data_IF_696656255410
#
_entry.id   IF_696656255410
#
_cell.length_a   1.000
_cell.length_b   1.000
_cell.length_c   1.000
_cell.angle_alpha   90.00
_cell.angle_beta   90.00
_cell.angle_gamma   90.00
#
_symmetry.space_group_name_H-M   'P 1'
#
loop_
_entity.id
_entity.type
_entity.pdbx_description
1 polymer ?
#
# COMPACT_ATOMS: atom_id res chain seq x y z
N UNK A 1 70.08 23.38 -62.91
CA UNK A 1 69.98 24.60 -61.30
C UNK A 1 69.11 24.69 -60.36
N UNK A 2 69.64 24.40 -59.45
CA UNK A 2 68.66 23.90 -58.20
C UNK A 2 68.09 25.04 -57.38
N UNK A 3 67.02 24.42 -57.59
CA UNK A 3 66.11 25.49 -56.15
C UNK A 3 65.64 24.09 -54.79
N UNK A 4 65.95 23.95 -54.03
CA UNK A 4 65.40 23.01 -52.82
C UNK A 4 63.91 23.83 -52.28
N UNK A 5 62.88 23.72 -51.97
CA UNK A 5 61.73 23.99 -51.10
C UNK A 5 62.24 23.52 -50.15
N UNK A 6 62.14 23.88 -49.12
CA UNK A 6 62.09 23.49 -47.46
C UNK A 6 60.89 23.27 -47.36
N UNK A 7 59.85 22.31 -47.31
CA UNK A 7 58.71 22.30 -46.62
C UNK A 7 58.62 21.89 -45.08
N UNK A 8 58.23 22.98 -44.05
CA UNK A 8 58.26 23.09 -42.98
C UNK A 8 57.02 22.40 -42.40
N UNK A 9 57.25 21.22 -41.77
CA UNK A 9 55.94 20.74 -40.99
C UNK A 9 55.90 21.40 -39.73
N UNK A 10 54.42 22.18 -39.55
CA UNK A 10 54.24 22.46 -38.29
C UNK A 10 53.20 21.53 -37.62
N UNK A 11 53.75 20.69 -36.59
CA UNK A 11 53.17 20.09 -36.33
C UNK A 11 51.67 20.50 -34.79
N UNK A 12 50.62 20.73 -34.88
CA UNK A 12 49.80 21.25 -34.20
C UNK A 12 49.48 19.98 -33.10
N UNK A 13 49.91 20.38 -32.02
CA UNK A 13 49.76 19.58 -30.84
C UNK A 13 48.22 19.65 -30.60
N UNK A 14 46.89 18.98 -30.73
CA UNK A 14 45.98 19.43 -29.95
C UNK A 14 45.72 18.29 -29.03
N UNK A 15 46.33 19.13 -27.55
CA UNK A 15 45.54 18.80 -26.49
C UNK A 15 44.47 18.64 -26.69
N UNK A 16 43.55 17.15 -26.15
CA UNK A 16 42.17 16.76 -25.82
C UNK A 16 42.21 16.63 -24.83
N UNK A 17 41.70 18.20 -23.71
CA UNK A 17 41.32 17.89 -22.51
C UNK A 17 39.83 16.98 -22.64
N UNK A 18 40.37 15.67 -21.79
CA UNK A 18 39.29 14.56 -21.31
C UNK A 18 38.51 15.20 -20.08
N UNK A 19 37.82 16.15 -20.02
CA UNK A 19 36.61 16.39 -19.08
C UNK A 19 36.15 15.22 -18.46
N UNK A 20 36.91 14.21 -17.96
CA UNK A 20 35.84 12.75 -17.64
C UNK A 20 34.90 13.85 -16.32
N UNK A 21 33.62 13.29 -16.85
CA UNK A 21 32.18 13.75 -15.79
C UNK A 21 32.40 12.39 -14.89
N UNK A 22 33.38 12.66 -13.37
CA UNK A 22 32.81 11.97 -12.38
C UNK A 22 31.81 11.77 -11.74
N UNK A 23 30.22 11.60 -11.93
CA UNK A 23 29.33 11.50 -12.32
C UNK A 23 29.11 10.79 -10.57
N UNK A 24 29.53 11.56 -9.18
CA UNK A 24 29.19 10.68 -8.22
C UNK A 24 27.83 9.68 -8.26
N UNK A 25 28.02 8.88 -8.10
CA UNK A 25 26.98 7.56 -7.80
C UNK A 25 26.53 7.71 -6.84
N UNK A 26 25.23 8.39 -6.40
CA UNK A 26 24.98 8.86 -4.98
C UNK A 26 24.49 7.48 -4.39
N UNK A 27 25.67 6.43 -3.79
CA UNK A 27 25.07 5.75 -2.91
C UNK A 27 23.58 5.79 -2.38
N UNK A 28 22.40 5.28 -2.86
CA UNK A 28 21.35 5.33 -2.42
C UNK A 28 20.94 4.57 -0.55
N UNK A 29 20.94 5.32 -0.15
CA UNK A 29 21.27 4.97 1.26
C UNK A 29 20.06 4.28 1.57
N UNK A 30 20.48 2.98 1.61
CA UNK A 30 19.64 2.24 2.08
C UNK A 30 18.25 1.80 3.36
N UNK A 31 18.72 3.29 4.38
CA UNK A 31 18.44 2.58 5.85
C UNK A 31 17.38 4.15 5.83
N UNK A 32 16.72 4.66 4.85
CA UNK A 32 15.57 5.62 4.83
C UNK A 32 14.45 5.01 4.90
N UNK A 33 13.99 4.48 6.31
CA UNK A 33 12.69 4.18 6.83
C UNK A 33 11.82 4.86 5.45
N UNK A 34 10.65 4.31 5.03
CA UNK A 34 9.86 4.63 3.76
C UNK A 34 9.27 5.48 4.48
N UNK A 35 8.83 6.21 3.97
CA UNK A 35 8.35 7.66 4.28
C UNK A 35 6.80 7.58 3.98
N UNK A 36 5.80 7.42 4.69
CA UNK A 36 4.44 7.46 4.35
C UNK A 36 3.76 8.13 3.20
N UNK A 37 3.32 8.02 2.19
CA UNK A 37 2.89 8.27 0.57
C UNK A 37 1.58 9.08 1.20
N UNK A 38 0.80 8.69 1.90
CA UNK A 38 -0.44 9.36 1.92
C UNK A 38 -0.51 11.15 2.33
N UNK A 39 -0.74 12.07 1.57
CA UNK A 39 -0.69 13.00 2.19
C UNK A 39 -2.15 13.80 2.52
N UNK A 40 -2.32 14.62 3.70
CA UNK A 40 -3.68 14.79 4.65
C UNK A 40 -3.68 16.61 4.41
N UNK A 41 -5.46 16.81 4.15
CA UNK A 41 -5.35 18.10 4.31
C UNK A 41 -5.57 19.15 5.40
N UNK A 42 -4.70 18.81 6.23
CA UNK A 42 -4.48 19.74 7.46
C UNK A 42 -5.21 20.87 7.45
N UNK A 43 -6.45 21.05 8.74
CA UNK A 43 -6.73 22.46 8.38
C UNK A 43 -8.42 22.94 7.63
N UNK A 44 -8.60 21.65 6.74
CA UNK A 44 -9.73 21.66 5.76
C UNK A 44 -10.74 21.09 7.00
N UNK A 45 -11.90 22.01 7.28
CA UNK A 45 -12.70 21.84 7.83
C UNK A 45 -13.70 20.57 7.50
N UNK A 46 -14.26 19.99 6.18
CA UNK A 46 -14.08 19.17 5.80
C UNK A 46 -13.86 17.57 5.91
N UNK A 47 -12.46 17.96 6.10
CA UNK A 47 -11.76 16.27 6.80
C UNK A 47 -11.60 16.34 7.96
N UNK A 48 -12.44 15.26 8.86
CA UNK A 48 -11.81 14.74 9.88
C UNK A 48 -10.88 13.57 9.95
N UNK A 49 -10.05 13.72 10.80
CA UNK A 49 -9.06 13.03 10.98
C UNK A 49 -9.06 10.99 11.51
N UNK A 50 -8.83 10.14 11.27
CA UNK A 50 -9.30 8.91 11.88
C UNK A 50 -8.23 8.88 13.07
N UNK A 51 -8.98 8.77 13.79
CA UNK A 51 -8.83 8.53 15.73
C UNK A 51 -7.87 6.52 15.02
N UNK A 52 -6.56 6.47 15.08
CA UNK A 52 -5.82 5.43 14.89
C UNK A 52 -5.62 4.34 16.23
N UNK A 53 -6.26 4.79 17.32
CA UNK A 53 -5.76 3.86 18.06
C UNK A 53 -7.59 3.08 18.39
N UNK A 54 -8.35 4.04 17.93
CA UNK A 54 -9.78 3.61 17.86
C UNK A 54 -10.33 2.44 16.35
N UNK A 55 -9.49 2.90 15.40
CA UNK A 55 -9.83 2.18 14.44
C UNK A 55 -8.91 0.92 14.09
N UNK A 56 -9.64 -0.17 13.46
CA UNK A 56 -8.47 -1.26 13.24
C UNK A 56 -9.24 -2.20 11.59
N UNK A 57 -7.90 -2.49 11.12
CA UNK A 57 -8.80 -3.59 9.67
C UNK A 57 -8.20 -4.73 10.57
N UNK A 58 -9.62 -5.65 10.72
CA UNK A 58 -9.25 -7.39 10.89
C UNK A 58 -9.23 -7.86 9.62
N UNK A 59 -8.04 -8.81 9.45
CA UNK A 59 -7.76 -9.74 7.99
C UNK A 59 -8.38 -11.49 8.24
N UNK A 60 -8.53 -11.76 7.17
CA UNK A 60 -8.90 -13.13 7.62
C UNK A 60 -8.46 -13.87 6.29
N UNK A 61 -7.72 -15.33 6.40
CA UNK A 61 -7.18 -16.08 5.24
C UNK A 61 -7.15 -17.40 5.59
N UNK A 62 -7.04 -18.16 4.58
CA UNK A 62 -7.79 -19.63 4.88
C UNK A 62 -6.73 -20.63 3.91
N UNK A 63 -6.64 -21.66 4.58
CA UNK A 63 -6.50 -23.04 2.89
C UNK A 63 -7.39 -22.84 1.30
N UNK A 64 -7.28 -23.22 0.42
CA UNK A 64 -8.41 -23.35 -0.09
C UNK A 64 -9.53 -24.38 -0.14
N UNK A 65 -9.18 -24.81 0.52
CA UNK A 65 -10.36 -25.79 1.01
C UNK A 65 -10.96 -25.57 2.35
N UNK A 66 -10.79 -24.14 2.71
CA UNK A 66 -11.24 -23.00 3.88
C UNK A 66 -10.85 -23.66 4.90
N UNK A 67 -9.45 -24.85 5.32
CA UNK A 67 -9.59 -25.31 6.12
C UNK A 67 -8.30 -24.50 6.94
N UNK A 68 -8.00 -24.51 8.83
CA UNK A 68 -7.49 -23.69 9.54
C UNK A 68 -7.49 -22.29 8.78
N UNK A 69 -8.55 -21.23 9.09
CA UNK A 69 -8.71 -20.37 8.86
C UNK A 69 -7.84 -19.16 9.63
N UNK A 70 -6.60 -18.56 9.22
CA UNK A 70 -5.95 -17.68 10.51
C UNK A 70 -6.61 -16.11 10.04
N UNK A 71 -6.51 -15.63 11.89
CA UNK A 71 -7.69 -14.11 11.43
C UNK A 71 -6.09 -13.14 12.66
N UNK A 72 -6.39 -11.90 11.69
CA UNK A 72 -5.71 -11.11 12.55
C UNK A 72 -5.66 -9.73 12.38
N UNK A 73 -4.79 -9.11 12.42
CA UNK A 73 -5.37 -7.42 12.32
C UNK A 73 -3.64 -6.35 12.22
N UNK A 74 -4.01 -5.49 11.22
CA UNK A 74 -2.98 -4.58 11.16
C UNK A 74 -3.93 -3.24 11.79
N UNK A 75 -3.12 -2.10 11.83
CA UNK A 75 -3.39 -0.95 12.21
C UNK A 75 -3.15 0.27 11.11
N UNK A 76 -3.86 1.43 11.22
CA UNK A 76 -4.13 2.71 10.51
C UNK A 76 -2.68 2.82 11.20
N UNK A 77 -1.62 3.63 9.90
CA UNK A 77 -0.49 4.84 10.86
C UNK A 77 -1.37 6.34 10.29
N UNK A 78 -2.05 6.53 9.68
CA UNK A 78 -3.09 7.60 9.52
C UNK A 78 -4.38 7.79 8.33
N UNK A 79 -5.26 8.70 8.50
CA UNK A 79 -5.89 8.79 7.49
C UNK A 79 -7.23 10.08 7.66
N UNK A 80 -8.08 10.26 7.11
CA UNK A 80 -8.90 11.21 7.27
C UNK A 80 -10.18 10.89 6.39
N UNK A 81 -11.61 11.36 6.88
CA UNK A 81 -12.86 11.21 5.97
C UNK A 81 -13.28 12.39 5.44
N UNK A 82 -13.87 12.54 4.41
CA UNK A 82 -13.97 13.87 3.74
C UNK A 82 -15.69 13.71 4.48
N UNK A 83 -15.99 14.27 5.53
CA UNK A 83 -17.77 14.82 5.50
C UNK A 83 -18.10 16.42 4.70
N UNK A 84 -19.02 16.02 3.93
CA UNK A 84 -20.45 17.54 3.67
C UNK A 84 -21.78 16.86 3.74
N UNK A 85 -21.90 18.25 4.32
CA UNK A 85 -23.63 18.18 4.43
C UNK A 85 -24.07 16.86 5.56
N UNK A 86 -22.89 16.59 6.53
CA UNK A 86 -23.16 15.59 7.31
C UNK A 86 -22.85 14.12 6.78
N UNK A 87 -22.46 14.32 6.07
CA UNK A 87 -22.25 12.76 5.01
C UNK A 87 -20.75 12.83 4.22
N UNK A 88 -20.72 11.55 4.70
CA UNK A 88 -19.55 11.19 3.74
C UNK A 88 -19.59 11.02 2.33
N UNK A 89 -18.39 11.64 1.49
CA UNK A 89 -18.21 11.83 0.58
C UNK A 89 -17.07 11.13 0.14
N UNK A 90 -16.10 11.02 0.89
CA UNK A 90 -14.86 10.81 0.63
C UNK A 90 -13.71 10.30 1.96
N UNK A 91 -12.12 10.45 1.41
CA UNK A 91 -11.48 10.14 2.27
C UNK A 91 -10.20 9.21 1.56
N UNK A 92 -9.03 9.00 2.92
CA UNK A 92 -8.16 8.00 2.24
C UNK A 92 -7.37 7.77 3.80
N UNK A 93 -6.83 6.47 3.72
CA UNK A 93 -6.76 5.70 5.03
C UNK A 93 -5.22 5.01 4.34
N UNK A 94 -4.21 5.01 5.56
CA UNK A 94 -3.06 3.94 5.34
C UNK A 94 -2.83 3.30 6.53
N UNK A 95 -2.34 2.22 5.67
CA UNK A 95 -2.12 1.26 6.98
C UNK A 95 -0.35 0.80 7.24
N UNK A 96 -0.08 0.79 7.94
CA UNK A 96 0.94 0.66 8.79
C UNK A 96 1.31 -1.15 8.62
N UNK A 97 1.95 -1.86 7.76
CA UNK A 97 2.15 -3.36 7.10
C UNK A 97 3.23 -4.14 8.01
N UNK A 98 3.72 -3.11 8.93
CA UNK A 98 5.16 -3.79 9.98
C UNK A 98 3.96 -4.04 11.02
N UNK A 99 2.76 -3.12 11.10
CA UNK A 99 1.62 -4.16 12.58
C UNK A 99 0.99 -5.59 12.60
N UNK A 100 1.52 -5.94 11.24
CA UNK A 100 0.44 -7.30 10.64
C UNK A 100 0.47 -7.98 12.45
N UNK A 101 -0.75 -8.26 12.96
CA UNK A 101 -0.35 -9.35 13.71
C UNK A 101 -1.26 -10.57 13.56
N UNK A 102 -1.11 -11.86 14.14
CA UNK A 102 -2.12 -12.77 13.90
C UNK A 102 -3.05 -13.03 15.43
N UNK A 103 -4.05 -13.13 15.16
CA UNK A 103 -4.99 -13.19 16.25
C UNK A 103 -4.93 -14.21 17.82
N UNK A 104 -4.66 -15.45 17.19
CA UNK A 104 -3.84 -17.09 17.97
C UNK A 104 -2.97 -16.55 18.38
N UNK A 105 -1.59 -16.37 18.05
CA UNK A 105 -0.54 -16.56 17.83
C UNK A 105 0.39 -15.33 18.29
N UNK A 106 -0.06 -14.46 18.65
CA UNK A 106 0.54 -12.86 19.23
C UNK A 106 2.39 -12.71 18.03
N UNK A 107 2.02 -11.59 18.10
CA UNK A 107 3.42 -11.09 17.18
C UNK A 107 4.76 -11.42 16.17
N UNK A 108 4.93 -12.84 17.16
CA UNK A 108 5.97 -13.46 17.09
C UNK A 108 6.22 -14.92 16.13
N UNK A 109 4.85 -15.15 15.48
CA UNK A 109 4.90 -16.55 14.61
C UNK A 109 5.51 -16.96 13.59
N UNK A 110 5.73 -18.01 12.93
CA UNK A 110 5.74 -18.21 11.49
C UNK A 110 5.08 -17.45 10.17
N UNK A 111 4.04 -17.58 10.91
CA UNK A 111 2.82 -16.75 9.60
C UNK A 111 2.76 -16.01 9.61
N UNK A 112 3.50 -14.52 10.99
CA UNK A 112 3.41 -13.07 10.49
C UNK A 112 4.75 -13.03 9.74
N UNK A 113 6.11 -13.61 9.86
CA UNK A 113 7.34 -13.15 9.49
C UNK A 113 7.03 -13.69 8.02
N UNK A 114 6.58 -14.77 7.72
CA UNK A 114 5.88 -15.49 6.18
C UNK A 114 4.99 -14.31 5.33
N UNK A 115 4.10 -13.77 6.24
CA UNK A 115 3.41 -12.42 5.77
C UNK A 115 4.17 -11.34 5.03
N UNK A 116 5.36 -11.23 6.26
CA UNK A 116 6.16 -9.95 5.81
C UNK A 116 6.81 -10.08 4.72
N UNK A 117 7.17 -11.63 4.28
CA UNK A 117 8.54 -11.88 3.39
C UNK A 117 7.71 -11.17 1.65
N UNK A 118 8.68 -11.47 0.65
CA UNK A 118 9.25 -11.52 -0.44
C UNK A 118 7.93 -11.45 -0.77
N UNK A 119 7.45 -12.78 -0.45
CA UNK A 119 7.11 -13.54 -1.94
C UNK A 119 5.58 -13.76 -1.30
N UNK A 120 5.45 -12.52 -0.39
CA UNK A 120 3.97 -12.00 0.03
C UNK A 120 3.85 -10.36 0.33
N UNK A 121 3.27 -10.06 1.23
CA UNK A 121 3.46 -8.54 1.47
C UNK A 121 4.65 -7.89 0.85
N UNK A 122 5.65 -8.19 1.24
CA UNK A 122 6.90 -7.76 1.13
C UNK A 122 7.31 -6.43 2.11
N UNK A 123 7.18 -6.65 3.19
CA UNK A 123 6.55 -5.45 3.82
C UNK A 123 8.00 -4.30 4.34
N UNK A 124 9.09 -5.19 4.12
CA UNK A 124 10.57 -4.23 3.73
C UNK A 124 10.35 -3.59 3.24
N UNK A 125 10.06 -3.71 1.78
CA UNK A 125 10.16 -2.97 0.52
C UNK A 125 8.63 -2.02 0.41
N UNK A 126 7.23 -2.55 1.01
CA UNK A 126 6.30 -1.87 1.26
C UNK A 126 5.81 -2.02 2.39
N UNK A 127 6.41 -1.00 3.20
CA UNK A 127 5.66 -0.98 4.56
C UNK A 127 3.98 -0.48 4.73
N UNK A 128 4.03 0.38 3.53
CA UNK A 128 2.75 0.70 3.71
C UNK A 128 1.07 0.38 2.83
N UNK A 129 -0.15 0.00 2.88
CA UNK A 129 -0.82 -0.15 2.21
C UNK A 129 -1.88 1.24 1.83
N UNK A 130 -2.97 1.17 1.28
CA UNK A 130 -3.46 2.95 1.12
C UNK A 130 -4.58 2.08 0.22
N UNK A 131 -5.86 3.44 1.05
CA UNK A 131 -7.17 2.91 0.58
C UNK A 131 -7.74 4.56 0.14
N UNK A 132 -7.81 4.89 -1.36
CA UNK A 132 -8.03 6.18 -1.27
C UNK A 132 -10.09 6.18 -2.14
N UNK A 133 -10.67 6.67 -1.15
CA UNK A 133 -12.19 6.63 -1.92
C UNK A 133 -12.42 7.44 -2.68
N UNK A 134 -12.92 7.24 -4.14
CA UNK A 134 -13.06 7.86 -5.14
C UNK A 134 -14.56 7.70 -5.34
N UNK A 135 -15.59 7.23 -4.76
CA UNK A 135 -17.39 7.08 -4.43
C UNK A 135 -17.68 6.83 -3.58
N UNK A 136 -18.95 7.63 -2.98
CA UNK A 136 -19.87 7.14 -2.09
C UNK A 136 -20.90 7.13 -2.35
N UNK A 137 -22.33 6.07 -2.71
CA UNK A 137 -23.27 5.67 -3.07
C UNK A 137 -23.82 5.46 -1.74
N UNK A 138 -25.39 6.07 -1.96
CA UNK A 138 -26.08 6.06 -0.54
C UNK A 138 -26.75 4.68 -1.15
N UNK A 139 -27.10 3.59 -0.14
CA UNK A 139 -28.29 2.51 -0.35
C UNK A 139 -29.16 3.14 0.57
N UNK A 140 -28.80 3.52 1.59
CA UNK A 140 -29.95 3.88 2.53
C UNK A 140 -29.26 5.21 3.78
N UNK A 141 -30.01 5.74 4.47
CA UNK A 141 -29.04 7.11 5.69
C UNK A 141 -27.98 6.61 6.03
N UNK A 142 -27.93 5.44 6.40
CA UNK A 142 -26.27 4.91 6.78
C UNK A 142 -25.79 3.43 6.18
N UNK A 143 -26.69 2.80 5.03
CA UNK A 143 -26.07 2.28 4.48
C UNK A 143 -25.47 2.47 2.62
N UNK A 144 -24.03 2.41 2.95
CA UNK A 144 -23.07 2.96 1.51
C UNK A 144 -22.66 1.70 0.90
N UNK A 145 -22.65 2.30 -0.45
CA UNK A 145 -21.64 1.78 -1.34
C UNK A 145 -20.20 2.18 -1.23
N UNK A 146 -18.91 1.96 -1.00
CA UNK A 146 -17.50 2.34 -1.01
C UNK A 146 -16.54 2.34 -2.25
N UNK A 147 -16.81 2.72 -3.29
CA UNK A 147 -15.74 2.60 -3.95
C UNK A 147 -14.40 3.42 -3.93
N UNK A 148 -13.41 2.58 -4.02
CA UNK A 148 -11.97 3.18 -3.82
C UNK A 148 -10.96 2.54 -4.42
N UNK A 149 -9.44 3.08 -4.51
CA UNK A 149 -8.48 2.68 -4.99
C UNK A 149 -7.48 1.80 -3.92
N UNK A 150 -7.57 0.62 -3.49
CA UNK A 150 -6.73 0.05 -2.71
C UNK A 150 -5.06 -0.72 -3.98
N UNK A 151 -4.12 -0.04 -2.66
CA UNK A 151 -2.92 0.08 -3.51
C UNK A 151 -1.79 -0.98 -1.88
N UNK A 152 -1.68 -1.96 -2.75
CA UNK A 152 -0.82 -2.97 -2.06
C UNK A 152 0.35 -3.56 -2.82
N UNK A 153 1.85 -3.58 -2.90
CA UNK A 153 2.74 -3.32 -3.12
C UNK A 153 3.15 -2.38 -4.28
N UNK A 154 2.86 -1.57 -4.31
CA UNK A 154 2.62 -0.22 -5.11
C UNK A 154 1.70 -0.67 -6.14
N UNK A 155 0.71 -1.77 -5.86
CA UNK A 155 -0.18 -2.14 -7.38
C UNK A 155 -1.60 -1.64 -6.86
N UNK A 156 -1.94 -1.08 -7.60
CA UNK A 156 -3.61 -0.06 -7.54
C UNK A 156 -4.80 -0.84 -8.08
N UNK A 157 -5.79 -1.42 -7.45
CA UNK A 157 -7.01 -1.53 -8.33
C UNK A 157 -8.25 -1.22 -7.16
N UNK A 158 -9.28 -1.02 -8.11
CA UNK A 158 -10.36 -0.43 -7.78
C UNK A 158 -10.86 -1.71 -7.19
N UNK A 159 -11.37 -1.29 -5.81
CA UNK A 159 -12.50 -1.81 -5.38
C UNK A 159 -13.51 -1.34 -5.04
N UNK A 160 -14.43 -2.41 -4.54
CA UNK A 160 -16.03 -1.87 -3.93
C UNK A 160 -16.80 -2.76 -3.38
N UNK A 161 -17.18 -1.87 -2.03
CA UNK A 161 -17.28 -2.68 -0.86
C UNK A 161 -18.84 -2.06 0.07
N UNK A 162 -19.71 -2.94 0.61
CA UNK A 162 -21.02 -2.32 1.39
C UNK A 162 -19.84 -1.93 2.88
N UNK A 163 -20.65 0.03 3.23
CA UNK A 163 -20.29 -0.17 4.77
C UNK A 163 -21.75 0.70 5.29
N UNK A 164 -21.77 0.74 6.93
CA UNK A 164 -22.48 1.35 7.71
C UNK A 164 -21.74 2.41 8.09
N UNK A 165 -22.36 3.53 7.91
CA UNK A 165 -21.82 4.89 8.24
C UNK A 165 -22.27 6.02 8.99
N UNK A 166 -22.09 5.81 10.00
CA UNK A 166 -22.87 6.93 10.87
C UNK A 166 -21.83 8.28 11.17
N UNK A 167 -22.65 9.44 11.05
CA UNK A 167 -21.92 10.61 11.35
C UNK A 167 -22.63 11.67 12.30
N UNK A 168 -22.42 12.03 13.46
CA UNK A 168 -22.92 12.21 14.23
C UNK A 168 -22.53 13.26 14.99
N UNK A 169 -22.61 14.70 15.57
CA UNK A 169 -22.15 15.42 16.70
C UNK A 169 -20.62 15.48 16.07
N UNK A 170 -20.09 15.35 15.11
CA UNK A 170 -18.17 15.65 14.68
C UNK A 170 -17.99 13.90 14.95
N UNK A 171 -18.06 13.02 15.82
CA UNK A 171 -17.94 11.56 15.71
C UNK A 171 -18.57 11.04 13.89
N UNK A 172 -17.94 9.81 13.35
CA UNK A 172 -17.78 9.15 12.11
C UNK A 172 -17.72 7.82 12.75
N UNK A 173 -18.60 7.01 12.66
CA UNK A 173 -18.08 5.59 13.06
C UNK A 173 -18.34 4.70 11.85
N UNK A 174 -17.21 4.41 11.27
CA UNK A 174 -17.91 3.32 9.53
C UNK A 174 -17.53 1.96 10.07
N UNK A 175 -17.80 0.82 8.93
CA UNK A 175 -17.93 -0.46 9.46
C UNK A 175 -18.20 -1.21 8.05
N UNK A 176 -17.04 -1.44 7.43
CA UNK A 176 -17.14 -2.04 6.34
C UNK A 176 -16.66 -3.72 5.83
N UNK A 177 -17.22 -4.42 5.12
CA UNK A 177 -16.74 -5.43 4.45
C UNK A 177 -15.58 -5.46 2.87
N UNK A 178 -14.52 -6.34 2.48
CA UNK A 178 -14.27 -6.15 1.86
C UNK A 178 -13.72 -7.67 1.54
N UNK A 179 -13.64 -7.99 0.42
CA UNK A 179 -12.73 -9.11 0.34
C UNK A 179 -11.92 -9.01 -0.82
N UNK A 180 -10.84 -9.49 -1.41
CA UNK A 180 -9.99 -8.93 -2.56
C UNK A 180 -9.66 -10.43 -2.92
N UNK A 181 -9.59 -10.65 -4.18
CA UNK A 181 -8.55 -11.52 -4.69
C UNK A 181 -7.04 -10.66 -4.59
N UNK A 182 -5.84 -11.47 -3.65
CA UNK A 182 -5.01 -11.09 -3.50
C UNK A 182 -3.47 -11.43 -4.39
N UNK A 183 -3.71 -12.22 -6.08
CA UNK A 183 -3.14 -12.37 -7.15
C UNK A 183 -3.35 -11.16 -7.57
N UNK A 184 -3.98 -10.34 -7.48
CA UNK A 184 -4.33 -8.85 -8.28
C UNK A 184 -2.95 -8.41 -8.01
N UNK A 185 -2.57 -8.26 -6.29
CA UNK A 185 -1.68 -7.47 -5.92
C UNK A 185 -0.22 -8.26 -6.15
N UNK A 186 -0.39 -9.32 -6.33
CA UNK A 186 1.06 -10.15 -7.32
C UNK A 186 1.36 -10.80 -5.61
N UNK A 187 0.56 -11.22 -5.29
CA UNK A 187 0.75 -12.03 -4.10
C UNK A 187 0.20 -13.38 -4.57
N UNK A 188 1.41 -14.20 -5.38
CA UNK A 188 1.13 -15.44 -5.77
C UNK A 188 1.47 -16.39 -4.88
N UNK A 189 2.13 -16.60 -4.01
CA UNK A 189 2.38 -17.60 -2.90
C UNK A 189 1.15 -18.24 -2.81
N UNK A 190 1.77 -19.99 -2.86
CA UNK A 190 1.02 -21.36 -2.72
C UNK A 190 -0.29 -20.98 -3.70
N UNK A 191 -0.50 -19.80 -4.31
CA UNK A 191 -1.89 -19.97 -5.24
C UNK A 191 -2.12 -21.28 -6.65
N UNK A 192 -3.41 -21.79 -6.32
CA UNK A 192 -3.45 -22.67 -7.81
C UNK A 192 -3.38 -22.10 -8.74
N UNK A 193 -3.59 -21.12 -8.93
CA UNK A 193 -3.33 -20.38 -10.11
C UNK A 193 -1.81 -20.15 -10.77
N UNK A 194 -1.07 -20.37 -10.13
CA UNK A 194 0.62 -19.96 -10.52
C UNK A 194 1.15 -21.57 -10.04
N UNK A 195 0.63 -22.15 -9.33
CA UNK A 195 1.74 -23.32 -8.75
C UNK A 195 0.58 -24.49 -8.91
N UNK A 196 1.13 -25.73 -9.64
CA UNK A 196 0.70 -27.39 -9.80
C UNK A 196 0.99 -27.49 -8.25
N UNK A 197 0.36 -28.90 -8.65
CA UNK A 197 0.60 -29.77 -7.68
C UNK A 197 0.78 -29.64 -5.76
N UNK A 198 -0.10 -28.30 -5.75
CA UNK A 198 0.07 -27.98 -4.37
C UNK A 198 -0.66 -28.50 -3.29
N UNK A 199 -2.13 -29.46 -3.93
CA UNK A 199 -3.37 -30.16 -3.04
C UNK A 199 -3.36 -29.49 -1.79
N UNK A 200 -3.41 -30.04 -0.57
CA UNK A 200 -4.03 -29.20 0.68
C UNK A 200 -3.09 -28.18 1.04
N UNK A 201 -2.29 -27.68 0.54
CA UNK A 201 -0.89 -26.77 0.88
C UNK A 201 -1.63 -25.21 -0.02
N UNK A 202 -2.24 -25.87 -1.04
CA UNK A 202 -3.12 -24.46 -1.73
C UNK A 202 -3.43 -23.50 -0.40
N UNK A 203 -3.03 -22.08 -0.92
CA UNK A 203 -3.62 -21.07 -0.09
C UNK A 203 -4.73 -20.19 -0.59
N UNK A 204 -5.98 -20.24 -0.55
CA UNK A 204 -7.10 -19.21 -0.95
C UNK A 204 -6.59 -18.00 -1.41
N UNK A 205 -6.97 -17.47 -2.75
CA UNK A 205 -6.35 -16.51 -3.48
C UNK A 205 -7.39 -15.19 -2.79
N UNK A 206 -8.83 -15.27 -1.96
CA UNK A 206 -9.28 -14.49 -1.27
C UNK A 206 -8.67 -14.09 0.06
N UNK A 207 -8.79 -12.93 0.44
CA UNK A 207 -8.36 -12.35 1.62
C UNK A 207 -9.78 -11.48 2.36
N UNK A 208 -10.14 -11.72 3.44
CA UNK A 208 -11.52 -10.64 3.25
C UNK A 208 -10.78 -9.80 5.02
N UNK A 209 -11.86 -9.03 4.87
CA UNK A 209 -11.21 -7.42 6.11
C UNK A 209 -12.75 -6.79 6.52
N UNK A 210 -12.33 -7.31 7.46
CA UNK A 210 -13.27 -6.19 8.85
C UNK A 210 -12.85 -5.00 8.71
N UNK A 211 -13.59 -3.73 8.28
CA UNK A 211 -13.19 -2.39 8.82
C UNK A 211 -13.74 -1.90 9.24
N UNK A 212 -13.07 -1.19 10.81
CA UNK A 212 -13.75 -0.50 11.60
C UNK A 212 -13.20 1.09 11.58
N UNK A 213 -13.90 1.87 11.47
CA UNK A 213 -12.59 3.36 11.57
C UNK A 213 -13.79 4.47 12.65
N UNK A 214 -13.15 5.01 13.45
CA UNK A 214 -13.84 5.81 13.99
C UNK A 214 -12.85 7.35 13.63
N UNK A 215 -13.64 8.51 13.54
CA UNK A 215 -12.84 9.64 13.16
C UNK A 215 -13.68 10.64 13.79
N UNK A 216 -13.06 11.96 14.47
CA UNK A 216 -13.51 12.48 14.72
C UNK A 216 -12.64 14.03 15.03
N UNK A 217 -13.63 15.03 15.23
CA UNK A 217 -13.36 16.61 14.40
C UNK A 217 -12.50 17.28 15.84
#
# INVERSE_FOLDING_TARGET
MNNKLSTTYFILIIASLIFGCRGSVKEVNKNKAATSVLPLHAGDEKYVAIDTKESTVTWQGSSLAGVNPHKGYVYLSKGELMIENGQLTGGAAEVDMNTIKDEAHKSNNNLIKHLKDPDFFDVKQFPFSTLAITKVASINTEDKQITGNLTIKNITHPVTFPARVEVKNGLVKANGKLTIDRTLWNIRYKSGKFYDHLANEAISDSIAFDIKIIAKK
#
